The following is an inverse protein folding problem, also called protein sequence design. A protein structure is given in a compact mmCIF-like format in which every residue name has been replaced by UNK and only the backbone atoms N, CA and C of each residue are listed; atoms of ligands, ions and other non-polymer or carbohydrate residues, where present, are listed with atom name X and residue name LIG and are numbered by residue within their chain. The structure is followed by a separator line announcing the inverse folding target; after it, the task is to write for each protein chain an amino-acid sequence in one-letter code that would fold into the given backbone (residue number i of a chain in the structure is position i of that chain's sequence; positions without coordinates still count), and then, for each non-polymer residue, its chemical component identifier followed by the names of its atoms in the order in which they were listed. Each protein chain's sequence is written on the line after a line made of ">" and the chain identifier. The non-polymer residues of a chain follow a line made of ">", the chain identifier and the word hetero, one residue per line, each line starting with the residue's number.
data_IF_508591462950
#
_entry.id   IF_508591462950
#
_cell.length_a   1.000
_cell.length_b   1.000
_cell.length_c   1.000
_cell.angle_alpha   90.00
_cell.angle_beta   90.00
_cell.angle_gamma   90.00
#
_symmetry.space_group_name_H-M   'P 1'
#
loop_
_entity.id
_entity.type
_entity.pdbx_description
1 polymer ?
#
# COMPACT_ATOMS: atom_id res chain seq x y z
N UNK A 1 -7.31 24.32 2.92
CA UNK A 1 -6.13 23.86 3.32
C UNK A 1 -5.78 22.96 2.60
N UNK A 2 -4.31 22.36 2.43
CA UNK A 2 -3.85 21.43 1.29
C UNK A 2 -4.25 20.28 1.61
N UNK A 3 -4.67 19.85 2.72
CA UNK A 3 -4.37 18.17 3.11
C UNK A 3 -3.41 17.60 4.12
N UNK A 4 -3.26 16.47 4.50
CA UNK A 4 -2.58 15.77 4.85
C UNK A 4 -2.18 14.89 3.54
N UNK A 5 -0.56 15.12 3.37
CA UNK A 5 -0.37 13.58 2.45
C UNK A 5 0.53 12.81 3.68
N UNK A 6 0.33 11.08 3.63
CA UNK A 6 1.34 10.48 3.94
C UNK A 6 1.50 9.13 3.56
N UNK A 7 2.09 8.85 3.37
CA UNK A 7 2.84 7.40 3.19
C UNK A 7 3.17 6.39 4.53
N UNK A 8 3.19 5.10 4.09
CA UNK A 8 3.31 4.20 5.38
C UNK A 8 3.56 2.59 4.85
N UNK A 9 4.72 2.35 5.49
CA UNK A 9 5.07 0.97 4.94
C UNK A 9 4.83 -0.59 5.72
N UNK A 10 4.91 -1.38 5.47
CA UNK A 10 4.02 -2.56 6.21
C UNK A 10 3.51 -2.67 6.98
N UNK A 11 3.57 -2.73 8.26
CA UNK A 11 2.71 -2.18 9.69
C UNK A 11 2.57 -0.96 9.79
N UNK A 12 3.25 0.10 9.39
CA UNK A 12 2.48 1.68 9.28
C UNK A 12 1.44 1.29 8.56
N UNK A 13 0.87 0.80 7.74
CA UNK A 13 0.02 0.73 7.21
C UNK A 13 -1.30 0.56 8.30
N UNK A 14 -1.23 -0.52 9.12
CA UNK A 14 -2.06 -0.61 9.85
C UNK A 14 -2.47 0.42 10.89
N UNK A 15 -1.00 0.90 11.50
CA UNK A 15 -1.47 2.03 11.90
C UNK A 15 -2.37 3.37 11.29
N UNK A 16 -1.59 3.61 9.79
CA UNK A 16 -2.48 4.39 9.48
C UNK A 16 -4.21 3.92 9.43
N UNK A 17 -4.18 2.54 8.92
CA UNK A 17 -5.94 2.20 8.81
C UNK A 17 -6.26 2.24 10.88
N UNK A 18 -5.76 1.69 11.66
CA UNK A 18 -6.05 1.81 12.73
C UNK A 18 -6.65 3.43 13.42
N UNK A 19 -6.09 4.27 12.62
CA UNK A 19 -6.51 5.74 13.23
C UNK A 19 -7.92 5.73 12.23
N UNK A 20 -7.63 5.54 10.71
CA UNK A 20 -9.08 6.20 10.55
C UNK A 20 -10.31 5.31 10.71
N UNK A 21 -10.25 4.07 11.80
CA UNK A 21 -10.74 3.43 12.20
C UNK A 21 -11.48 3.93 13.79
N UNK A 22 -10.69 4.29 14.63
CA UNK A 22 -10.77 5.25 15.41
C UNK A 22 -11.61 6.37 14.91
N UNK A 23 -11.24 7.29 14.16
CA UNK A 23 -12.16 8.30 13.76
C UNK A 23 -13.48 7.74 13.76
N UNK A 24 -13.85 6.51 12.54
CA UNK A 24 -14.95 5.92 12.39
C UNK A 24 -15.64 6.11 13.59
N UNK A 25 -14.97 5.01 14.30
CA UNK A 25 -15.88 4.55 15.91
C UNK A 25 -16.17 5.87 16.87
N UNK A 26 -15.36 6.76 16.44
CA UNK A 26 -15.94 8.41 17.13
C UNK A 26 -17.24 8.82 16.57
N UNK A 27 -17.19 8.84 15.04
CA UNK A 27 -18.26 9.40 14.61
C UNK A 27 -17.16 10.56 13.57
N UNK A 28 -15.99 10.77 13.59
CA UNK A 28 -15.53 11.91 12.99
C UNK A 28 -15.34 11.30 11.29
N UNK A 29 -15.95 12.32 10.92
CA UNK A 29 -16.40 12.09 9.49
C UNK A 29 -16.19 13.90 8.06
N UNK A 30 -16.22 14.02 7.48
CA UNK A 30 -15.52 14.91 6.58
C UNK A 30 -14.09 16.11 7.04
N UNK A 31 -13.56 15.46 7.73
CA UNK A 31 -11.91 16.13 8.13
C UNK A 31 -11.09 15.67 7.39
N UNK A 32 -10.65 15.20 6.82
CA UNK A 32 -9.75 14.22 5.91
C UNK A 32 -9.96 14.46 4.38
N UNK A 33 -10.96 15.63 3.62
CA UNK A 33 -11.67 15.70 2.66
C UNK A 33 -10.46 15.62 1.37
N UNK A 34 -9.11 16.42 1.64
CA UNK A 34 -8.24 16.59 1.21
C UNK A 34 -6.72 15.91 1.29
N UNK A 35 -7.14 14.65 2.14
CA UNK A 35 -5.85 13.63 2.74
C UNK A 35 -5.89 12.80 1.49
N UNK A 36 -4.53 12.55 1.41
CA UNK A 36 -3.88 11.77 0.07
C UNK A 36 -3.20 10.45 0.90
N UNK A 37 -3.50 8.66 0.67
CA UNK A 37 -2.25 8.34 1.73
C UNK A 37 -1.72 7.40 -0.16
N UNK A 38 -0.44 6.92 0.89
CA UNK A 38 -0.09 5.89 0.22
C UNK A 38 0.74 4.76 1.10
N UNK A 39 0.36 3.40 0.35
CA UNK A 39 0.81 2.17 1.17
C UNK A 39 1.12 1.35 0.57
N UNK A 40 2.90 1.39 0.77
CA UNK A 40 4.21 0.28 0.12
C UNK A 40 4.46 -0.62 0.94
N UNK A 41 3.96 -2.03 0.42
CA UNK A 41 3.56 -3.39 1.30
C UNK A 41 2.83 -3.45 2.18
N UNK A 42 1.98 -3.07 2.49
CA UNK A 42 1.22 -2.98 3.27
C UNK A 42 0.17 -4.13 4.29
N UNK A 43 0.50 -4.26 5.38
CA UNK A 43 0.02 -5.16 6.60
C UNK A 43 -1.78 -4.52 7.05
N UNK A 44 -2.24 -3.43 6.35
CA UNK A 44 -3.53 -3.69 5.95
C UNK A 44 -3.94 -3.66 4.80
N UNK A 45 -5.18 -4.35 4.76
CA UNK A 45 -5.94 -4.30 3.71
C UNK A 45 -6.37 -2.81 2.65
N UNK A 46 -5.74 -2.83 1.49
CA UNK A 46 -5.76 -1.24 0.83
C UNK A 46 -7.42 -1.21 0.77
N UNK A 47 -8.35 -2.14 0.23
CA UNK A 47 -10.09 -1.97 -0.15
C UNK A 47 -10.24 -1.39 1.35
N UNK A 48 -10.40 -2.10 2.29
CA UNK A 48 -10.95 -1.65 3.33
C UNK A 48 -10.22 -0.59 4.34
N UNK A 49 -8.98 -0.07 3.65
CA UNK A 49 -9.19 1.44 4.28
C UNK A 49 -9.24 2.42 3.12
N UNK A 50 -9.57 2.11 2.36
CA UNK A 50 -9.94 3.45 1.39
C UNK A 50 -11.47 3.24 1.84
N UNK A 51 -12.44 2.38 1.90
CA UNK A 51 -13.52 2.42 2.35
C UNK A 51 -13.36 3.38 3.95
N UNK A 52 -12.26 3.12 4.99
CA UNK A 52 -12.53 4.13 5.26
C UNK A 52 -11.89 5.60 5.43
N UNK A 53 -10.98 5.79 4.49
CA UNK A 53 -10.63 7.01 3.47
C UNK A 53 -11.94 7.67 3.34
N UNK A 54 -12.63 6.95 2.64
CA UNK A 54 -14.12 7.23 2.39
C UNK A 54 -15.30 8.12 3.20
N UNK A 55 -14.97 7.34 4.61
CA UNK A 55 -16.01 8.10 5.81
C UNK A 55 -15.52 9.28 6.01
N UNK A 56 -13.97 9.05 6.56
CA UNK A 56 -13.57 9.99 6.94
C UNK A 56 -13.20 11.28 6.62
N UNK A 57 -13.48 11.19 5.06
CA UNK A 57 -13.39 12.22 3.82
C UNK A 57 -14.49 13.34 3.72
N UNK A 58 -15.66 12.12 4.27
CA UNK A 58 -16.96 12.58 3.43
C UNK A 58 -17.18 12.17 2.19
N UNK A 59 -16.48 11.18 1.70
CA UNK A 59 -15.92 10.81 0.39
C UNK A 59 -15.62 11.14 -1.09
N UNK A 60 -14.71 12.53 0.23
CA UNK A 60 -13.84 13.34 -0.92
C UNK A 60 -12.83 12.74 -1.20
N UNK A 61 -12.38 11.70 -0.73
CA UNK A 61 -11.35 10.67 -1.33
C UNK A 61 -11.87 9.32 -0.66
N UNK A 62 -11.42 8.51 -1.86
CA UNK A 62 -12.06 7.25 -2.12
C UNK A 62 -10.54 6.52 -2.11
N UNK A 63 -9.48 6.81 -2.50
CA UNK A 63 -8.30 5.74 -3.06
C UNK A 63 -7.20 6.23 -2.26
N UNK A 64 -6.86 5.16 -2.00
CA UNK A 64 -5.18 4.70 -1.76
C UNK A 64 -4.38 4.76 -2.85
N UNK A 65 -3.27 5.01 -3.03
CA UNK A 65 -2.03 4.96 -3.73
C UNK A 65 -1.64 3.52 -2.43
N UNK A 66 -1.33 2.50 -3.54
CA UNK A 66 -0.83 1.15 -3.24
C UNK A 66 0.37 0.35 -4.36
N UNK A 67 1.27 0.46 -3.82
CA UNK A 67 2.62 -0.15 -4.30
C UNK A 67 3.29 -1.86 -3.29
N UNK A 68 2.72 -2.72 -4.43
CA UNK A 68 2.76 -4.14 -3.59
C UNK A 68 3.30 -5.26 -4.75
N UNK A 69 4.20 -5.75 -4.05
CA UNK A 69 5.25 -7.08 -5.26
C UNK A 69 4.41 -8.19 -4.89
N UNK A 70 4.27 -9.15 -5.75
CA UNK A 70 3.86 -10.72 -5.34
C UNK A 70 4.39 -11.17 -4.63
N UNK A 71 5.70 -10.85 -4.29
CA UNK A 71 6.67 -11.80 -3.54
C UNK A 71 6.74 -11.09 -2.25
N UNK A 72 5.77 -10.84 -1.79
CA UNK A 72 5.72 -9.71 -0.40
C UNK A 72 5.01 -10.37 0.10
N UNK A 73 5.23 -10.91 1.31
CA UNK A 73 4.23 -12.41 1.93
C UNK A 73 3.78 -11.22 3.40
N UNK A 74 4.08 -10.29 3.33
CA UNK A 74 3.38 -9.01 4.48
C UNK A 74 2.39 -8.77 3.84
N UNK A 75 1.60 -7.77 2.37
CA UNK A 75 1.42 -7.40 1.55
C UNK A 75 0.24 -8.38 1.44
N UNK A 76 0.99 -9.62 1.02
CA UNK A 76 0.14 -10.74 0.14
C UNK A 76 -0.89 -11.42 0.70
N UNK A 77 -0.31 -11.57 2.25
CA UNK A 77 -0.54 -12.80 2.91
C UNK A 77 -1.53 -11.87 4.15
N UNK A 78 -0.05 -11.18 5.12
CA UNK A 78 -0.93 -10.81 6.29
C UNK A 78 -1.81 -9.28 6.18
N UNK A 79 -1.69 -8.84 4.83
CA UNK A 79 -2.88 -7.71 4.63
C UNK A 79 -3.71 -8.58 3.51
N UNK A 80 -3.64 -9.20 2.77
CA UNK A 80 -4.93 -9.95 1.86
C UNK A 80 -4.33 -9.46 0.76
N UNK A 81 -3.81 -8.68 -0.02
CA UNK A 81 -3.30 -7.28 -0.59
C UNK A 81 -3.29 -8.44 -2.33
N UNK A 82 -3.74 -7.66 -3.09
CA UNK A 82 -2.99 -8.07 -4.81
C UNK A 82 -1.84 -7.62 -4.73
N UNK A 83 -1.15 -7.45 -6.04
CA UNK A 83 0.00 -7.24 -6.14
C UNK A 83 0.18 -6.35 -7.73
N UNK A 84 1.09 -5.43 -7.77
CA UNK A 84 1.00 -4.01 -8.69
C UNK A 84 2.16 -4.93 -9.93
N UNK A 85 2.91 -5.51 -9.29
CA UNK A 85 4.14 -5.84 -10.02
C UNK A 85 4.91 -6.94 -9.55
N UNK A 86 5.73 -7.93 -9.95
CA UNK A 86 6.40 -9.42 -9.79
C UNK A 86 7.89 -9.29 -10.33
N UNK A 87 8.46 -8.05 -10.35
CA UNK A 87 10.18 -7.83 -10.96
C UNK A 87 10.71 -8.52 -9.16
N UNK A 88 11.28 -9.80 -9.39
CA UNK A 88 12.39 -10.31 -8.12
C UNK A 88 13.65 -10.85 -8.91
N UNK A 89 15.21 -10.89 -8.14
CA UNK A 89 16.09 -11.40 -8.72
C UNK A 89 16.23 -12.39 -9.81
N UNK A 90 16.72 -12.22 -10.72
CA UNK A 90 17.17 -13.63 -11.43
C UNK A 90 17.26 -14.74 -10.94
N UNK A 91 16.84 -15.94 -11.14
CA UNK A 91 17.03 -16.85 -10.14
C UNK A 91 16.68 -17.00 -8.39
N UNK A 92 16.05 -16.21 -8.15
CA UNK A 92 14.97 -16.49 -7.43
C UNK A 92 13.50 -16.99 -7.59
N UNK A 93 13.03 -17.10 -6.45
CA UNK A 93 11.71 -17.90 -6.12
C UNK A 93 11.00 -17.31 -4.98
N UNK A 94 9.44 -17.59 -4.49
CA UNK A 94 8.90 -17.64 -3.93
C UNK A 94 9.36 -18.07 -2.44
N UNK A 95 10.20 -18.82 -1.78
CA UNK A 95 10.39 -19.20 -0.75
C UNK A 95 11.63 -18.10 0.01
N UNK A 96 12.88 -17.99 -1.82
CA UNK A 96 13.67 -17.66 -1.19
C UNK A 96 13.53 -16.03 -1.16
N UNK A 97 12.73 -15.18 -1.95
CA UNK A 97 12.01 -14.44 -1.54
C UNK A 97 11.18 -14.20 0.12
N UNK A 98 10.28 -14.76 0.44
CA UNK A 98 10.06 -14.87 1.88
C UNK A 98 11.28 -14.75 2.82
N UNK A 99 11.99 -15.70 2.39
CA UNK A 99 13.52 -15.49 3.27
C UNK A 99 14.03 -14.53 3.45
N UNK A 100 14.22 -13.93 2.30
CA UNK A 100 14.55 -12.13 2.39
C UNK A 100 14.13 -11.39 3.11
N UNK A 101 12.56 -11.16 3.05
CA UNK A 101 11.70 -10.53 3.48
C UNK A 101 11.74 -10.35 5.34
N UNK A 102 12.95 -11.80 5.39
CA UNK A 102 13.01 -11.73 6.69
C UNK A 102 14.05 -11.38 7.42
N UNK A 103 15.23 -11.77 6.36
CA UNK A 103 16.60 -11.84 6.93
C UNK A 103 17.22 -11.04 6.17
N UNK A 104 16.45 -9.65 5.10
CA UNK A 104 17.41 -9.05 4.23
C UNK A 104 16.73 -7.68 4.36
N UNK A 105 17.63 -6.71 4.30
CA UNK A 105 17.28 -5.25 4.54
C UNK A 105 16.89 -4.89 2.76
N UNK A 106 17.14 -5.83 1.54
CA UNK A 106 17.03 -5.43 0.70
C UNK A 106 16.20 -6.93 -0.15
N UNK A 107 14.67 -6.60 -0.16
CA UNK A 107 13.48 -7.83 -0.58
C UNK A 107 12.60 -7.06 -1.25
N UNK A 108 11.21 -7.85 -1.67
CA UNK A 108 10.45 -7.47 -1.92
C UNK A 108 9.62 -6.85 -1.46
N UNK A 109 9.62 -7.15 0.21
CA UNK A 109 8.92 -5.73 0.76
C UNK A 109 9.44 -4.51 1.12
N UNK A 110 10.89 -4.03 1.03
CA UNK A 110 11.53 -2.79 1.13
C UNK A 110 11.80 -2.38 0.27
N UNK A 111 11.90 -3.20 -1.37
CA UNK A 111 12.44 -2.50 -2.30
C UNK A 111 11.28 -2.15 -3.15
N UNK A 112 10.04 -1.23 -2.21
CA UNK A 112 9.17 -0.73 -3.09
C UNK A 112 8.94 1.07 -2.93
N UNK A 113 8.29 1.77 -3.68
CA UNK A 113 8.44 3.36 -4.00
C UNK A 113 9.78 4.10 -4.51
N UNK A 114 10.16 4.75 -4.06
CA UNK A 114 11.19 5.40 -4.04
C UNK A 114 12.96 4.81 -3.84
N UNK A 115 12.89 3.42 -3.20
CA UNK A 115 13.50 2.98 -3.03
C UNK A 115 14.88 2.94 -3.47
N UNK A 116 16.22 2.89 -2.90
CA UNK A 116 17.42 3.14 -3.39
C UNK A 116 18.38 2.08 -4.38
N UNK A 117 19.15 2.60 -5.19
CA UNK A 117 19.85 2.05 -6.45
C UNK A 117 19.73 0.30 -6.62
N UNK A 118 20.27 -0.16 -5.51
CA UNK A 118 20.11 -1.46 -5.43
C UNK A 118 18.94 -2.09 -5.60
N UNK A 119 17.66 -1.60 -4.85
CA UNK A 119 16.28 -2.20 -5.02
C UNK A 119 15.68 -1.86 -6.28
N UNK A 120 16.30 -0.88 -7.00
CA UNK A 120 15.76 0.01 -8.22
C UNK A 120 16.18 -1.53 -9.19
N UNK A 121 17.90 -2.01 -9.24
CA UNK A 121 18.45 -2.74 -10.05
C UNK A 121 17.78 -4.37 -9.58
N UNK A 122 17.21 -5.08 -8.75
CA UNK A 122 16.96 -6.06 -7.95
C UNK A 122 15.26 -6.45 -8.26
N UNK A 123 14.40 -5.54 -7.93
CA UNK A 123 13.35 -5.85 -7.95
C UNK A 123 12.25 -4.37 -8.54
N UNK A 124 13.09 -3.57 -9.75
CA UNK A 124 12.49 -2.32 -10.75
C UNK A 124 12.20 -1.05 -9.69
N UNK A 125 11.69 -0.43 -10.51
CA UNK A 125 11.04 0.80 -9.86
C UNK A 125 9.80 0.45 -9.75
N UNK A 126 9.19 1.49 -8.55
CA UNK A 126 7.60 1.61 -7.88
C UNK A 126 6.40 1.21 -9.03
N UNK A 127 5.32 0.72 -9.02
CA UNK A 127 4.13 0.17 -9.50
C UNK A 127 3.08 0.71 -8.89
N UNK A 128 3.50 2.14 -8.11
CA UNK A 128 1.97 2.80 -7.22
C UNK A 128 0.71 2.74 -8.51
N UNK A 129 -0.26 2.45 -7.90
CA UNK A 129 -1.61 2.31 -8.61
C UNK A 129 -2.61 2.82 -7.52
N UNK A 130 -3.63 3.60 -8.28
CA UNK A 130 -4.64 3.66 -7.11
C UNK A 130 -5.82 3.03 -6.67
N UNK A 131 -6.12 2.58 -5.43
CA UNK A 131 -7.04 1.46 -5.19
C UNK A 131 -8.48 1.69 -3.68
N UNK A 132 -9.32 1.41 -4.63
CA UNK A 132 -9.76 0.59 -5.28
C UNK A 132 -9.53 1.56 -6.36
N UNK A 133 -9.08 0.97 -7.88
CA UNK A 133 -9.22 1.50 -9.29
C UNK A 133 -10.19 1.96 -9.21
N UNK A 134 -10.09 3.44 -9.67
CA UNK A 134 -11.16 4.39 -9.60
C UNK A 134 -11.58 4.20 -11.12
N UNK A 135 -12.69 3.56 -11.53
CA UNK A 135 -13.46 3.20 -12.34
C UNK A 135 -13.55 4.39 -13.70
N UNK A 136 -13.02 4.18 -14.17
CA UNK A 136 -12.31 4.72 -15.39
C UNK A 136 -11.96 4.25 -16.61
N UNK A 137 -11.98 2.81 -16.86
CA UNK A 137 -11.93 1.71 -17.50
C UNK A 137 -12.98 1.89 -18.40
N UNK A 138 -13.65 2.73 -19.11
CA UNK A 138 -14.50 2.51 -20.36
C UNK A 138 -14.63 1.01 -20.33
N UNK A 139 -15.26 0.14 -20.89
CA UNK A 139 -15.71 -1.05 -21.30
C UNK A 139 -15.15 -0.80 -22.98
N UNK A 140 -14.13 -1.42 -23.07
CA UNK A 140 -14.11 -1.63 -24.71
C UNK A 140 -14.63 -3.57 -25.24
#
# INVERSE_FOLDING_TARGET
>A
NTGLHFDAHSRGSLTGFNMMNSFKQEGVNDVAGNTTISFFGPAANVLAASGLLGYVSGGKQTTIGFDGNRYDFVSRIIGGNGYTYETIPAGSNVLTEWWRVIMNPISSHTCLGDAGPKCQKFYGTSHREQFPLSKSRSKK
#
